data_IF_721003706233
#
_entry.id   IF_721003706233
#
_cell.length_a   1.000
_cell.length_b   1.000
_cell.length_c   1.000
_cell.angle_alpha   90.00
_cell.angle_beta   90.00
_cell.angle_gamma   90.00
#
_symmetry.space_group_name_H-M   'P 1'
#
loop_
_entity.id
_entity.type
_entity.pdbx_description
1 polymer ?
#
# COMPACT_ATOMS: atom_id res chain seq x y z
N UNK A 1 -9.48 29.26 5.72
CA UNK A 1 -9.43 28.37 7.25
C UNK A 1 -9.68 28.92 8.71
N UNK A 2 -10.82 28.18 9.02
CA UNK A 2 -11.70 28.77 10.61
C UNK A 2 -10.56 28.76 11.50
N UNK A 3 -10.12 29.83 11.81
CA UNK A 3 -9.37 29.81 13.31
C UNK A 3 -9.53 28.45 14.89
N UNK A 4 -10.88 28.03 14.89
CA UNK A 4 -11.21 26.85 15.45
C UNK A 4 -10.62 25.23 14.78
N UNK A 5 -10.27 25.28 13.70
CA UNK A 5 -10.32 24.73 12.74
C UNK A 5 -8.96 23.54 13.57
N UNK A 6 -8.99 22.45 14.14
CA UNK A 6 -7.60 21.88 14.44
C UNK A 6 -6.89 21.68 13.57
N UNK A 7 -6.85 21.96 12.45
CA UNK A 7 -5.72 21.81 11.25
C UNK A 7 -5.43 23.17 11.28
N UNK A 8 -6.13 24.56 11.42
CA UNK A 8 -5.41 26.16 11.11
C UNK A 8 -4.19 26.16 11.72
N UNK A 9 -3.19 26.76 10.88
CA UNK A 9 -1.58 26.94 11.34
C UNK A 9 -0.58 25.42 11.62
N UNK A 10 -1.36 24.34 11.28
CA UNK A 10 -0.51 23.47 11.02
C UNK A 10 0.08 23.56 9.44
N UNK A 11 1.69 23.16 9.18
CA UNK A 11 2.28 23.42 7.85
C UNK A 11 1.67 22.29 7.25
N UNK A 12 1.58 22.14 5.67
CA UNK A 12 1.49 20.68 5.40
C UNK A 12 2.40 19.92 5.38
N UNK A 13 1.88 19.46 5.98
CA UNK A 13 2.77 18.06 5.82
C UNK A 13 3.54 16.89 4.72
N UNK A 14 5.08 17.59 4.97
CA UNK A 14 6.01 16.90 4.12
C UNK A 14 5.87 15.47 4.00
N UNK A 15 6.07 14.69 2.99
CA UNK A 15 6.03 13.19 2.87
C UNK A 15 6.69 12.50 3.73
N UNK A 16 8.15 13.08 3.89
CA UNK A 16 8.65 12.83 5.25
C UNK A 16 8.35 12.97 6.29
N UNK A 17 7.52 13.41 6.81
CA UNK A 17 7.01 14.04 8.28
C UNK A 17 5.87 12.87 7.84
N UNK A 18 5.10 12.36 6.68
CA UNK A 18 4.06 11.46 7.21
C UNK A 18 4.77 10.19 7.59
N UNK A 19 5.50 9.73 6.31
CA UNK A 19 5.95 8.38 6.44
C UNK A 19 6.82 8.67 7.96
N UNK A 20 7.23 9.11 8.58
CA UNK A 20 8.10 9.28 10.08
C UNK A 20 6.89 8.89 10.93
N UNK A 21 5.94 9.70 10.95
CA UNK A 21 4.83 9.30 11.75
C UNK A 21 4.42 8.07 11.17
N UNK A 22 3.92 7.85 9.97
CA UNK A 22 3.53 6.33 9.54
C UNK A 22 4.85 5.20 10.75
N UNK A 23 5.83 5.68 10.54
CA UNK A 23 7.10 4.61 10.70
C UNK A 23 6.87 4.33 12.26
N UNK A 24 6.49 5.56 13.13
CA UNK A 24 6.56 5.49 14.53
C UNK A 24 5.26 4.75 15.05
N UNK A 25 4.09 4.97 14.27
CA UNK A 25 2.59 4.05 14.55
C UNK A 25 2.95 2.79 14.56
N UNK A 26 3.72 2.33 13.22
CA UNK A 26 4.25 1.16 12.98
C UNK A 26 4.86 0.14 14.10
N UNK A 27 6.10 1.08 14.76
CA UNK A 27 6.80 0.54 15.33
C UNK A 27 5.85 0.68 16.94
N UNK A 28 5.75 1.18 17.60
CA UNK A 28 4.70 1.93 18.83
C UNK A 28 3.62 0.82 19.15
N UNK A 29 2.71 0.93 17.72
CA UNK A 29 1.86 0.22 17.77
C UNK A 29 1.40 -1.27 17.06
N UNK A 30 1.43 -1.53 16.42
CA UNK A 30 1.51 -2.45 15.45
C UNK A 30 2.15 -3.69 15.87
N UNK A 31 3.89 -3.04 15.73
CA UNK A 31 5.23 -3.87 16.40
C UNK A 31 5.31 -4.26 17.78
N UNK A 32 5.00 -3.07 18.73
CA UNK A 32 5.23 -2.76 19.96
C UNK A 32 3.69 -3.43 20.49
N UNK A 33 2.49 -3.14 20.04
CA UNK A 33 1.40 -4.38 20.84
C UNK A 33 0.92 -5.42 20.34
N UNK A 34 2.06 -6.05 19.56
CA UNK A 34 1.70 -7.22 18.54
C UNK A 34 0.56 -7.39 17.50
N UNK A 35 0.03 -6.49 17.40
CA UNK A 35 -0.94 -6.33 16.47
C UNK A 35 -1.33 -7.08 14.86
N UNK A 36 -0.03 -6.88 14.70
CA UNK A 36 0.10 -7.85 13.22
C UNK A 36 1.37 -8.99 13.74
N UNK A 37 1.48 -9.85 13.78
CA UNK A 37 2.61 -11.13 14.41
C UNK A 37 3.41 -10.86 12.62
N UNK A 38 3.27 -10.64 11.45
CA UNK A 38 3.96 -10.46 10.18
C UNK A 38 5.19 -9.20 10.01
N UNK A 39 4.33 -8.15 10.77
CA UNK A 39 4.95 -6.35 10.46
C UNK A 39 6.41 -6.52 10.88
N UNK A 40 6.93 -7.32 11.92
CA UNK A 40 7.89 -6.83 12.74
C UNK A 40 9.55 -7.83 11.68
N UNK A 41 8.83 -8.43 10.94
CA UNK A 41 10.05 -9.35 10.14
C UNK A 41 10.15 -8.38 9.08
N UNK A 42 9.73 -7.75 8.32
CA UNK A 42 9.60 -6.74 7.06
C UNK A 42 10.25 -5.86 7.30
N UNK A 43 9.54 -4.95 8.61
CA UNK A 43 10.45 -3.74 9.34
C UNK A 43 11.48 -3.48 9.46
N UNK A 44 11.81 -4.95 10.36
CA UNK A 44 13.78 -4.96 10.52
C UNK A 44 14.47 -5.59 9.33
N UNK A 45 13.88 -6.16 8.16
CA UNK A 45 14.78 -6.41 7.04
C UNK A 45 14.58 -5.22 5.87
N UNK A 46 13.75 -4.15 6.49
CA UNK A 46 13.60 -3.30 5.55
C UNK A 46 12.57 -3.17 4.33
N UNK A 47 12.20 -4.12 4.20
CA UNK A 47 11.52 -4.68 3.05
C UNK A 47 9.86 -3.86 3.28
N UNK A 48 9.76 -2.61 3.42
CA UNK A 48 8.44 -2.00 3.53
C UNK A 48 8.88 -0.85 2.66
N UNK A 49 7.99 -0.69 1.81
CA UNK A 49 7.82 0.64 0.68
C UNK A 49 7.00 1.69 1.33
N UNK A 50 7.15 3.18 2.06
CA UNK A 50 6.20 3.66 2.45
C UNK A 50 6.05 4.99 1.12
N UNK A 51 4.66 4.66 0.86
CA UNK A 51 4.27 5.83 -0.17
C UNK A 51 2.94 7.14 0.07
N UNK A 52 3.48 8.00 0.09
CA UNK A 52 2.17 9.14 0.16
C UNK A 52 2.00 9.63 -1.09
N UNK A 53 0.26 9.31 -0.89
CA UNK A 53 -0.37 10.28 -2.21
C UNK A 53 -0.76 11.27 -1.80
N UNK A 54 -0.30 11.95 -3.19
CA UNK A 54 -0.88 13.24 -3.52
C UNK A 54 -2.27 13.41 -3.77
N UNK A 55 -3.11 12.38 -4.25
CA UNK A 55 -4.16 12.35 -4.64
C UNK A 55 -5.42 12.88 -3.72
N UNK A 56 -6.52 13.99 -4.02
CA UNK A 56 -7.18 14.61 -3.41
C UNK A 56 -8.45 13.98 -3.44
N UNK A 57 -8.97 12.80 -3.98
CA UNK A 57 -10.23 12.47 -4.65
C UNK A 57 -9.73 10.84 -4.51
N UNK A 58 -10.99 10.50 -4.93
CA UNK A 58 -11.05 8.91 -5.01
C UNK A 58 -10.37 8.03 -6.43
N UNK A 59 -10.59 9.00 -7.43
CA UNK A 59 -9.96 8.31 -8.57
C UNK A 59 -8.84 8.15 -8.60
N UNK A 60 -7.81 9.67 -8.51
CA UNK A 60 -6.34 9.41 -7.94
C UNK A 60 -5.95 8.81 -7.52
N UNK A 61 -6.67 8.58 -6.08
CA UNK A 61 -5.85 7.35 -4.79
C UNK A 61 -6.32 6.09 -5.42
N UNK A 62 -7.22 5.43 -6.26
CA UNK A 62 -7.00 4.59 -6.94
C UNK A 62 -6.05 4.53 -7.79
N UNK A 63 -5.86 5.23 -8.64
CA UNK A 63 -4.96 5.13 -9.47
C UNK A 63 -3.28 4.80 -8.93
N UNK A 64 -3.20 5.50 -8.02
CA UNK A 64 -1.66 5.64 -7.21
C UNK A 64 -1.77 4.00 -6.54
N UNK A 65 -3.20 3.34 -5.88
CA UNK A 65 -3.21 2.13 -5.58
C UNK A 65 -2.44 1.17 -6.81
N UNK A 66 -3.00 1.49 -7.96
CA UNK A 66 -2.96 0.49 -9.26
C UNK A 66 -1.52 0.86 -9.71
N UNK A 67 -0.65 1.60 -9.34
CA UNK A 67 0.34 1.66 -10.09
C UNK A 67 1.46 0.94 -8.46
N UNK A 68 1.01 1.53 -7.29
CA UNK A 68 1.94 1.13 -6.11
C UNK A 68 1.52 -0.74 -6.34
N UNK A 69 0.38 -1.37 -6.62
CA UNK A 69 -0.11 -2.97 -6.45
C UNK A 69 0.92 -3.53 -7.45
N UNK A 70 1.22 -2.60 -8.96
CA UNK A 70 1.72 -3.39 -10.09
C UNK A 70 3.57 -2.85 -9.68
N UNK A 71 3.75 -2.35 -9.33
CA UNK A 71 5.05 -2.01 -8.39
C UNK A 71 5.12 -3.49 -7.73
N UNK A 72 4.43 -3.21 -6.67
CA UNK A 72 4.88 -4.76 -5.54
C UNK A 72 5.22 -6.15 -6.29
N UNK A 73 4.08 -6.32 -7.68
CA UNK A 73 4.13 -7.76 -7.95
C UNK A 73 5.18 -7.72 -8.62
N UNK A 74 6.07 -7.36 -9.26
CA UNK A 74 6.89 -7.22 -10.20
C UNK A 74 8.45 -6.69 -9.15
N UNK A 75 8.17 -6.48 -7.94
CA UNK A 75 9.27 -5.97 -7.18
C UNK A 75 10.16 -7.43 -6.34
N UNK A 76 11.27 -7.58 -6.27
CA UNK A 76 11.90 -8.66 -5.66
C UNK A 76 11.54 -8.74 -4.48
N UNK A 77 10.69 -9.72 -3.24
CA UNK A 77 10.19 -9.78 -2.78
C UNK A 77 11.51 -9.96 -1.60
N UNK A 78 12.72 -10.09 -1.25
CA UNK A 78 13.53 -9.42 -0.66
C UNK A 78 14.26 -8.08 -0.62
N UNK A 79 13.66 -7.23 -1.96
CA UNK A 79 13.62 -6.03 -1.40
C UNK A 79 12.36 -5.08 -0.85
N UNK A 80 11.36 -5.09 -1.72
CA UNK A 80 9.94 -5.22 -1.17
C UNK A 80 9.29 -6.09 -1.03
N UNK A 81 8.72 -6.05 0.42
CA UNK A 81 7.99 -6.99 0.70
C UNK A 81 5.88 -6.47 0.92
N UNK A 82 5.97 -5.58 0.97
CA UNK A 82 4.77 -5.04 1.39
C UNK A 82 4.76 -3.14 1.02
N UNK A 83 3.73 -2.79 0.78
CA UNK A 83 3.89 -1.81 0.34
C UNK A 83 2.76 -0.83 1.79
N UNK A 84 2.92 0.41 1.71
CA UNK A 84 2.02 1.36 2.92
C UNK A 84 1.81 2.89 2.07
N UNK A 85 0.58 2.69 1.42
CA UNK A 85 -0.10 3.81 0.54
C UNK A 85 -0.13 4.61 1.83
N UNK A 86 -0.04 5.69 2.32
CA UNK A 86 -0.66 6.80 3.32
C UNK A 86 -1.02 7.90 1.81
N UNK A 87 -2.78 7.98 2.33
CA UNK A 87 -3.28 9.21 1.85
C UNK A 87 -3.84 10.12 2.90
N UNK A 88 -3.13 11.00 3.03
CA UNK A 88 -3.58 12.22 4.15
C UNK A 88 -4.85 12.88 3.42
N UNK A 89 -5.17 13.01 2.67
CA UNK A 89 -6.05 14.59 1.44
C UNK A 89 -7.23 13.60 0.81
N UNK A 90 -7.15 12.31 0.84
CA UNK A 90 -8.53 11.93 0.44
C UNK A 90 -9.44 11.35 1.48
N UNK A 91 -10.95 11.54 1.60
CA UNK A 91 -11.47 10.66 2.50
C UNK A 91 -11.83 11.08 3.73
N UNK A 92 -11.51 12.55 3.87
CA UNK A 92 -11.97 13.51 5.10
C UNK A 92 -12.92 12.63 5.52
N UNK A 93 -14.17 13.17 4.43
CA UNK A 93 -15.23 12.52 5.04
C UNK A 93 -15.48 11.45 5.47
N UNK A 94 -15.63 10.32 6.64
CA UNK A 94 -15.66 8.99 6.60
C UNK A 94 -16.78 8.06 6.06
N UNK A 95 -17.64 8.98 5.19
CA UNK A 95 -19.10 8.00 4.55
C UNK A 95 -18.79 7.42 3.69
N UNK A 96 -17.42 8.23 2.91
CA UNK A 96 -16.91 7.74 1.66
C UNK A 96 -16.07 6.17 2.02
N UNK A 97 -15.66 6.18 2.69
CA UNK A 97 -14.35 5.49 2.92
C UNK A 97 -14.49 4.15 2.51
N UNK A 98 -15.88 3.43 3.17
CA UNK A 98 -16.47 1.95 3.06
C UNK A 98 -16.65 1.96 1.43
N UNK A 99 -16.95 2.54 1.17
CA UNK A 99 -17.31 2.15 -1.07
C UNK A 99 -16.09 2.24 -1.54
N UNK A 100 -14.82 3.09 -1.03
CA UNK A 100 -13.33 3.28 -1.53
C UNK A 100 -13.11 1.62 -1.52
N UNK A 101 -13.21 1.28 -0.22
CA UNK A 101 -12.46 -0.14 0.38
C UNK A 101 -13.03 -1.31 -0.48
N UNK A 102 -14.37 -1.16 -1.18
CA UNK A 102 -14.72 -1.91 -1.63
C UNK A 102 -14.27 -2.29 -3.01
N UNK A 103 -14.00 -0.84 -3.77
CA UNK A 103 -13.41 -0.58 -4.71
C UNK A 103 -11.91 -1.51 -5.21
N UNK A 104 -11.39 -1.11 -4.27
CA UNK A 104 -9.95 -1.17 -3.54
C UNK A 104 -9.42 -2.73 -3.58
N UNK A 105 -10.59 -3.21 -2.72
CA UNK A 105 -10.64 -4.83 -2.75
C UNK A 105 -10.88 -5.72 -4.05
N UNK A 106 -11.71 -5.16 -4.72
CA UNK A 106 -11.91 -5.58 -6.05
C UNK A 106 -10.53 -5.25 -6.89
N UNK A 107 -10.28 -4.21 -6.95
CA UNK A 107 -8.74 -4.57 -7.70
C UNK A 107 -7.39 -5.01 -6.96
N UNK A 108 -7.11 -5.44 -5.97
CA UNK A 108 -6.52 -6.29 -5.18
C UNK A 108 -6.88 -7.60 -5.52
N UNK A 109 -7.88 -8.22 -6.02
CA UNK A 109 -8.43 -9.52 -6.34
C UNK A 109 -8.20 -9.84 -7.47
N UNK A 110 -8.35 -9.01 -8.62
CA UNK A 110 -8.26 -8.82 -9.90
C UNK A 110 -7.24 -8.85 -10.28
N UNK A 111 -6.42 -8.16 -9.60
CA UNK A 111 -4.75 -8.28 -10.08
C UNK A 111 -3.90 -9.81 -9.21
N UNK A 112 -4.51 -9.88 -7.92
CA UNK A 112 -3.96 -11.51 -7.54
C UNK A 112 -4.27 -12.76 -8.67
N UNK A 113 -5.99 -12.68 -9.40
CA UNK A 113 -5.91 -13.74 -9.93
C UNK A 113 -5.35 -13.72 -11.28
N UNK A 114 -4.75 -12.53 -11.80
CA UNK A 114 -3.82 -12.21 -13.24
C UNK A 114 -2.47 -12.95 -12.85
N UNK A 115 -1.85 -12.88 -11.64
CA UNK A 115 -0.49 -13.06 -11.13
C UNK A 115 -1.11 -14.16 -10.96
N UNK A 116 -1.53 -15.12 -10.54
CA UNK A 116 -1.93 -16.59 -10.56
C UNK A 116 -2.38 -17.52 -11.85
N UNK A 117 -2.87 -16.83 -12.81
CA UNK A 117 -2.86 -17.20 -14.15
C UNK A 117 -1.51 -17.30 -14.74
N UNK A 118 -0.67 -16.34 -14.74
CA UNK A 118 0.35 -16.21 -15.32
C UNK A 118 1.47 -17.35 -14.80
N UNK A 119 1.27 -16.98 -13.05
CA UNK A 119 2.20 -18.53 -12.38
C UNK A 119 1.48 -19.70 -13.01
N UNK A 120 0.62 -20.15 -13.51
CA UNK A 120 -0.20 -21.64 -13.46
C UNK A 120 0.66 -21.51 -15.68
N UNK A 121 0.24 -20.52 -15.80
CA UNK A 121 0.53 -20.81 -17.14
C UNK A 121 2.35 -21.08 -17.64
N UNK A 122 3.18 -20.62 -16.51
CA UNK A 122 4.06 -21.01 -16.70
C UNK A 122 4.82 -22.24 -15.89
N UNK A 123 4.24 -22.83 -14.94
CA UNK A 123 3.84 -23.91 -14.46
C UNK A 123 3.81 -24.87 -15.55
N UNK A 124 2.66 -24.58 -16.65
CA UNK A 124 2.62 -25.29 -17.85
C UNK A 124 3.62 -25.80 -18.28
N UNK A 125 3.82 -24.82 -18.94
CA UNK A 125 5.15 -24.68 -20.02
C UNK A 125 6.40 -25.21 -19.52
N UNK A 126 6.47 -25.02 -18.19
CA UNK A 126 7.73 -25.91 -17.20
C UNK A 126 7.40 -27.22 -17.48
N UNK A 127 6.42 -28.09 -17.44
CA UNK A 127 5.80 -29.42 -16.99
C UNK A 127 6.03 -30.03 -18.85
N UNK A 128 5.51 -29.27 -19.54
CA UNK A 128 5.95 -29.43 -20.86
C UNK A 128 7.43 -29.07 -21.61
N UNK A 129 7.89 -28.85 -20.94
CA UNK A 129 9.67 -28.57 -21.05
C UNK A 129 10.02 -27.89 -22.09
N UNK A 130 9.19 -26.55 -22.44
CA UNK A 130 8.91 -25.36 -22.99
C UNK A 130 9.56 -24.27 -22.83
N UNK A 131 10.31 -24.35 -21.32
CA UNK A 131 10.86 -23.15 -20.71
C UNK A 131 12.18 -22.76 -21.82
N UNK A 132 12.27 -21.34 -21.99
CA UNK A 132 13.43 -20.84 -22.70
C UNK A 132 14.42 -21.17 -21.94
N UNK A 133 15.26 -21.45 -21.82
CA UNK A 133 17.03 -21.55 -21.00
C UNK A 133 17.40 -20.13 -21.17
#
# INVERSE_FOLDING_TARGET
MHPSDPLHGIEPLSDEAVIAATRAWLEKAVIGLNLCPFAKAVHVKRQIRYVVSQASDEEGLLQDLLHELQLLASADPGDIETTLLVHPFVLRDFLDYNDFLDIADAAVEELHEAVLHYSLKLLQAKGNGSLPS
#
